data_IF_913590937430
#
_entry.id   IF_913590937430
#
_cell.length_a   1.000
_cell.length_b   1.000
_cell.length_c   1.000
_cell.angle_alpha   90.00
_cell.angle_beta   90.00
_cell.angle_gamma   90.00
#
_symmetry.space_group_name_H-M   'P 1'
#
loop_
_entity.id
_entity.type
_entity.pdbx_description
1 polymer ?
#
# COMPACT_ATOMS: atom_id res chain seq x y z
N UNK A 1 -26.29 51.32 2.49
CA UNK A 1 -27.46 49.98 3.07
C UNK A 1 -26.41 48.68 2.25
N UNK A 2 -25.93 47.52 3.14
CA UNK A 2 -25.07 46.15 2.33
C UNK A 2 -26.14 45.75 1.25
N UNK A 3 -25.39 45.43 0.50
CA UNK A 3 -26.00 44.61 -0.79
C UNK A 3 -27.05 43.44 -0.25
N UNK A 4 -28.14 43.58 -0.11
CA UNK A 4 -28.69 41.82 0.03
C UNK A 4 -27.93 41.28 -1.01
N UNK A 5 -27.31 40.15 -0.60
CA UNK A 5 -26.63 39.14 -1.75
C UNK A 5 -28.06 38.12 -2.08
N UNK A 6 -28.62 38.10 -2.88
CA UNK A 6 -29.76 37.51 -3.13
C UNK A 6 -29.02 35.87 -3.37
N UNK A 7 -28.88 34.78 -2.52
CA UNK A 7 -29.02 33.78 -2.53
C UNK A 7 -29.51 32.99 -4.13
N UNK A 8 -28.79 32.29 -4.87
CA UNK A 8 -29.00 31.16 -6.02
C UNK A 8 -30.28 30.62 -5.68
N UNK A 9 -31.17 30.39 -5.78
CA UNK A 9 -31.90 28.60 -5.93
C UNK A 9 -31.41 27.81 -6.25
N UNK A 10 -30.25 27.59 -7.12
CA UNK A 10 -29.47 26.43 -7.12
C UNK A 10 -28.10 26.97 -6.87
N UNK A 11 -27.42 26.19 -6.04
CA UNK A 11 -26.08 26.32 -5.16
C UNK A 11 -25.28 25.06 -5.80
N UNK A 12 -23.93 25.38 -6.87
CA UNK A 12 -22.88 24.20 -6.68
C UNK A 12 -21.55 24.57 -5.82
N UNK A 13 -21.69 23.24 -5.27
CA UNK A 13 -20.28 23.44 -4.27
C UNK A 13 -19.36 22.39 -5.23
N UNK A 14 -18.13 22.63 -5.31
CA UNK A 14 -16.84 21.59 -5.41
C UNK A 14 -15.81 21.41 -4.67
N UNK A 15 -15.44 20.64 -4.00
CA UNK A 15 -15.09 19.96 -3.04
C UNK A 15 -13.34 19.17 -3.19
N UNK A 16 -12.37 19.33 -2.65
CA UNK A 16 -11.32 18.71 -2.81
C UNK A 16 -10.51 18.68 -1.88
N UNK A 17 -9.47 17.08 -1.44
CA UNK A 17 -8.44 16.63 -0.81
C UNK A 17 -6.96 16.32 -1.19
N UNK A 18 -6.58 17.15 -1.20
CA UNK A 18 -5.32 17.10 -1.72
C UNK A 18 -3.91 16.96 -0.99
N UNK A 19 -2.73 15.78 -0.98
CA UNK A 19 -1.64 15.65 -0.15
C UNK A 19 0.01 16.75 -0.76
N UNK A 20 0.84 17.56 -0.41
CA UNK A 20 1.76 17.90 -0.61
C UNK A 20 2.70 17.79 0.28
N UNK A 21 4.33 17.15 -0.30
CA UNK A 21 5.19 17.51 0.77
C UNK A 21 5.10 17.36 2.19
N UNK A 22 4.46 16.08 2.67
CA UNK A 22 3.71 15.13 3.62
C UNK A 22 2.77 16.96 4.55
N UNK A 23 2.17 17.61 3.96
CA UNK A 23 0.81 18.68 4.18
C UNK A 23 -0.26 17.63 3.44
N UNK A 24 -1.30 18.00 4.15
CA UNK A 24 -2.97 17.76 3.82
C UNK A 24 -3.71 18.78 3.81
N UNK A 25 -4.44 18.65 2.86
CA UNK A 25 -5.13 20.02 2.74
C UNK A 25 -6.99 19.81 2.12
N UNK A 26 -7.19 20.39 2.22
CA UNK A 26 -8.96 20.53 2.25
C UNK A 26 -9.32 21.83 1.39
N UNK A 27 -10.48 21.63 0.76
CA UNK A 27 -10.97 22.98 0.03
C UNK A 27 -12.31 22.75 -0.31
N UNK A 28 -13.17 23.90 -0.68
CA UNK A 28 -14.26 23.99 -1.50
C UNK A 28 -14.60 25.18 -2.08
N UNK A 29 -15.43 25.07 -3.25
CA UNK A 29 -15.17 26.38 -4.21
C UNK A 29 -17.24 26.43 -4.38
N UNK A 30 -17.47 27.65 -4.21
CA UNK A 30 -18.49 27.58 -4.85
C UNK A 30 -18.96 29.15 -5.47
N UNK A 31 -19.99 29.18 -6.09
CA UNK A 31 -19.88 31.11 -6.50
C UNK A 31 -20.97 31.88 -5.08
N UNK A 32 -21.13 30.84 -3.89
CA UNK A 32 -21.74 31.75 -2.85
C UNK A 32 -20.71 31.52 -1.84
N UNK A 33 -19.34 31.02 -1.82
CA UNK A 33 -18.34 31.13 -1.29
C UNK A 33 -17.36 29.51 -1.86
N UNK A 34 -16.13 30.04 -0.82
CA UNK A 34 -15.14 29.41 -0.93
C UNK A 34 -14.22 29.56 0.49
N UNK A 35 -13.65 27.98 1.02
CA UNK A 35 -12.40 28.06 1.90
C UNK A 35 -11.58 26.77 1.72
N UNK A 36 -10.86 26.83 2.26
CA UNK A 36 -9.35 26.10 2.18
C UNK A 36 -8.60 26.23 3.76
N UNK A 37 -8.40 24.51 4.29
CA UNK A 37 -7.93 23.97 5.23
C UNK A 37 -6.86 23.67 5.23
N UNK A 38 -5.83 23.81 6.00
CA UNK A 38 -4.92 23.15 5.94
C UNK A 38 -5.17 21.84 7.23
N UNK A 39 -5.13 20.76 6.88
CA UNK A 39 -6.01 19.41 7.70
C UNK A 39 -5.08 19.22 8.59
N UNK A 40 -3.69 18.85 8.07
CA UNK A 40 -2.65 18.46 8.94
C UNK A 40 -1.34 17.75 8.46
N UNK A 41 -0.49 16.76 8.69
CA UNK A 41 0.25 16.30 8.13
C UNK A 41 0.25 15.02 7.50
N UNK A 42 0.93 14.23 6.58
CA UNK A 42 0.88 13.21 6.59
C UNK A 42 1.11 11.87 6.94
N UNK A 43 1.41 12.36 8.55
CA UNK A 43 1.67 11.74 9.37
C UNK A 43 1.03 11.64 10.40
N UNK A 44 -0.54 12.47 10.66
CA UNK A 44 -1.66 12.33 11.33
C UNK A 44 -2.82 12.20 10.26
N UNK A 45 -2.95 12.40 9.00
CA UNK A 45 -4.21 12.56 8.04
C UNK A 45 -3.77 11.95 7.18
N UNK A 46 -4.86 12.05 6.73
CA UNK A 46 -4.91 11.10 5.33
C UNK A 46 -5.78 12.03 4.36
N UNK A 47 -5.11 11.99 2.55
CA UNK A 47 -6.21 12.59 1.50
C UNK A 47 -7.23 12.41 1.73
N UNK A 48 -7.85 11.40 1.64
CA UNK A 48 -9.38 10.58 2.23
C UNK A 48 -10.21 11.25 3.18
N UNK A 49 -9.17 11.98 4.52
CA UNK A 49 -9.57 12.90 5.69
C UNK A 49 -9.53 14.45 5.05
N UNK A 50 -8.60 14.59 4.38
CA UNK A 50 -9.11 16.14 3.12
C UNK A 50 -10.62 16.57 2.25
N UNK A 51 -10.56 15.30 2.12
CA UNK A 51 -11.98 15.31 1.06
C UNK A 51 -13.28 15.12 1.82
N UNK A 52 -13.52 14.68 2.97
CA UNK A 52 -14.21 14.72 3.75
C UNK A 52 -14.70 16.17 4.67
N UNK A 53 -12.95 16.37 5.25
CA UNK A 53 -13.24 18.10 5.20
C UNK A 53 -13.24 19.43 4.39
N UNK A 54 -13.31 19.20 3.15
CA UNK A 54 -13.84 19.72 1.94
C UNK A 54 -15.32 19.81 1.84
N UNK A 55 -16.27 18.42 1.65
CA UNK A 55 -17.34 18.26 1.89
C UNK A 55 -18.32 19.10 3.54
N UNK A 56 -17.24 18.86 4.74
CA UNK A 56 -17.89 19.54 5.71
C UNK A 56 -17.80 21.04 5.08
N UNK A 57 -16.43 21.28 5.14
CA UNK A 57 -16.09 22.75 4.51
C UNK A 57 -17.43 23.55 3.79
N UNK A 58 -18.03 23.21 2.44
CA UNK A 58 -19.42 23.16 1.99
C UNK A 58 -20.38 23.32 2.84
N UNK A 59 -20.93 22.33 3.90
CA UNK A 59 -21.51 22.45 4.88
C UNK A 59 -21.92 23.48 5.64
N UNK A 60 -20.90 23.99 6.14
CA UNK A 60 -20.34 24.47 6.65
C UNK A 60 -21.04 26.28 6.14
N UNK A 61 -20.64 26.10 4.97
CA UNK A 61 -20.83 27.65 4.15
C UNK A 61 -22.47 27.26 4.06
N UNK A 62 -22.90 26.52 3.71
CA UNK A 62 -24.54 26.15 3.57
C UNK A 62 -25.06 26.32 5.08
N UNK A 63 -24.82 26.63 5.80
CA UNK A 63 -25.10 26.67 7.43
C UNK A 63 -25.50 28.28 7.88
N UNK A 64 -23.97 28.82 7.44
CA UNK A 64 -24.06 30.38 7.72
C UNK A 64 -24.61 30.72 6.70
N UNK A 65 -25.19 30.23 5.40
CA UNK A 65 -25.85 31.27 4.08
C UNK A 65 -27.20 30.93 4.25
N UNK A 66 -27.67 31.08 5.34
CA UNK A 66 -29.10 30.63 4.99
C UNK A 66 -30.21 31.53 4.48
N UNK A 67 -31.12 30.99 3.48
CA UNK A 67 -32.12 31.72 2.39
C UNK A 67 -33.16 32.62 3.39
N UNK A 68 -32.89 33.63 2.98
CA UNK A 68 -34.29 34.77 4.27
C UNK A 68 -35.58 34.30 3.24
N UNK A 69 -35.79 33.75 1.67
CA UNK A 69 -36.87 33.37 1.11
C UNK A 69 -37.57 32.15 1.71
N UNK A 70 -38.61 31.99 1.47
CA UNK A 70 -40.03 30.93 1.96
C UNK A 70 -39.67 29.49 0.79
N UNK A 71 -39.09 29.80 -0.42
CA UNK A 71 -38.80 28.92 -1.41
C UNK A 71 -38.04 27.79 -0.95
N UNK A 72 -37.86 26.66 -1.31
CA UNK A 72 -36.54 25.78 -1.26
C UNK A 72 -35.31 26.03 -1.96
N UNK A 73 -34.35 26.11 -1.60
CA UNK A 73 -33.18 25.92 -2.69
C UNK A 73 -32.30 24.87 -2.47
N UNK A 74 -31.92 24.58 -3.21
CA UNK A 74 -31.02 23.08 -4.11
C UNK A 74 -29.62 23.59 -3.88
N UNK A 75 -28.67 22.78 -3.06
CA UNK A 75 -27.31 22.99 -2.94
C UNK A 75 -26.60 21.15 -3.35
N UNK A 76 -26.04 21.25 -4.52
CA UNK A 76 -25.42 19.92 -4.88
C UNK A 76 -23.69 20.61 -4.95
N UNK A 77 -23.52 19.39 -4.09
CA UNK A 77 -22.02 19.36 -3.64
C UNK A 77 -21.19 18.03 -4.08
N UNK A 78 -20.19 18.61 -5.39
CA UNK A 78 -19.62 17.40 -5.93
C UNK A 78 -18.35 17.14 -5.63
N UNK A 79 -17.73 15.93 -5.39
CA UNK A 79 -16.41 15.28 -5.14
C UNK A 79 -16.74 14.32 -5.91
N UNK A 80 -15.20 14.51 -6.64
CA UNK A 80 -14.73 13.16 -6.88
C UNK A 80 -14.04 11.88 -6.44
N UNK A 81 -14.48 11.62 -5.18
CA UNK A 81 -14.16 10.65 -4.02
C UNK A 81 -15.54 10.26 -3.78
N UNK A 82 -15.85 8.75 -4.71
CA UNK A 82 -16.65 8.10 -4.60
C UNK A 82 -16.91 7.55 -2.83
N UNK A 83 -15.65 7.16 -2.30
CA UNK A 83 -15.81 6.80 -1.18
C UNK A 83 -16.08 7.64 -0.09
N UNK A 84 -16.06 8.83 -0.11
CA UNK A 84 -16.68 10.07 0.51
C UNK A 84 -17.95 10.08 0.67
N UNK A 85 -18.20 10.18 -0.83
CA UNK A 85 -20.06 10.15 -0.79
C UNK A 85 -20.14 8.54 -0.26
N UNK A 86 -19.74 7.68 -0.20
CA UNK A 86 -20.47 6.29 0.28
C UNK A 86 -20.30 6.29 2.17
N UNK A 87 -19.01 6.46 2.17
CA UNK A 87 -19.69 6.79 3.71
C UNK A 87 -20.31 7.69 4.43
N UNK A 88 -20.44 9.09 3.73
CA UNK A 88 -21.82 10.04 3.84
C UNK A 88 -23.00 9.51 4.16
N UNK A 89 -23.68 8.97 3.25
CA UNK A 89 -24.35 7.94 3.27
C UNK A 89 -25.00 6.60 3.84
N UNK A 90 -23.76 6.46 4.08
CA UNK A 90 -23.38 4.85 4.98
C UNK A 90 -22.31 5.03 6.00
N UNK A 91 -22.65 5.57 7.06
CA UNK A 91 -21.33 6.48 8.08
C UNK A 91 -20.95 5.22 8.95
N UNK A 92 -19.67 4.39 8.29
CA UNK A 92 -19.23 3.03 8.81
C UNK A 92 -17.96 3.19 9.82
N UNK A 93 -17.22 2.15 10.00
CA UNK A 93 -15.95 1.97 10.83
C UNK A 93 -14.53 2.86 10.06
N UNK A 94 -14.84 3.97 9.21
CA UNK A 94 -13.76 4.03 8.65
C UNK A 94 -12.94 5.35 9.41
N UNK A 95 -11.58 5.64 8.41
CA UNK A 95 -10.69 6.40 8.67
C UNK A 95 -11.12 7.90 8.63
N UNK A 96 -11.47 8.76 9.70
CA UNK A 96 -11.77 10.15 9.41
C UNK A 96 -13.46 10.10 10.09
N UNK A 97 -13.69 8.84 11.03
CA UNK A 97 -15.07 9.27 11.57
C UNK A 97 -15.31 10.18 12.31
N UNK A 98 -14.81 11.14 13.08
CA UNK A 98 -14.91 11.96 13.84
C UNK A 98 -15.30 13.31 12.75
N UNK A 99 -14.91 13.15 11.46
CA UNK A 99 -15.30 14.30 10.61
C UNK A 99 -16.48 13.65 9.92
N UNK A 100 -17.01 12.34 9.52
CA UNK A 100 -17.98 11.70 9.24
C UNK A 100 -18.77 12.39 10.17
N UNK A 101 -19.32 12.27 11.66
CA UNK A 101 -19.81 12.79 12.44
C UNK A 101 -19.65 14.27 12.98
N UNK A 102 -19.40 14.99 12.08
CA UNK A 102 -19.37 16.42 11.89
C UNK A 102 -20.49 16.45 10.97
N UNK A 103 -20.14 15.97 9.49
CA UNK A 103 -21.03 16.13 8.58
C UNK A 103 -22.30 15.34 8.49
N UNK A 104 -22.58 14.70 9.23
CA UNK A 104 -23.34 14.23 9.69
C UNK A 104 -24.47 14.92 10.39
N UNK A 105 -24.09 15.62 11.58
CA UNK A 105 -24.35 16.50 12.22
C UNK A 105 -24.64 17.53 11.41
N UNK A 106 -24.31 17.75 10.47
CA UNK A 106 -24.70 19.33 9.52
C UNK A 106 -25.54 18.83 8.71
N UNK A 107 -25.79 17.58 7.75
CA UNK A 107 -26.27 17.20 7.14
C UNK A 107 -27.66 16.94 8.16
N UNK A 108 -28.07 16.94 9.26
CA UNK A 108 -29.06 16.46 10.07
C UNK A 108 -30.12 18.12 10.48
N UNK A 109 -28.64 19.30 10.69
CA UNK A 109 -29.17 20.60 10.74
C UNK A 109 -30.01 21.20 9.51
N UNK A 110 -29.07 20.96 8.30
CA UNK A 110 -29.65 20.98 6.76
C UNK A 110 -30.98 20.46 6.66
N UNK A 111 -31.25 19.05 6.44
CA UNK A 111 -32.68 18.83 6.45
C UNK A 111 -33.88 19.29 7.31
N UNK A 112 -33.33 20.03 8.49
CA UNK A 112 -35.07 20.68 8.91
C UNK A 112 -35.23 21.80 7.98
N UNK A 113 -36.37 21.64 7.85
CA UNK A 113 -36.95 22.63 6.91
C UNK A 113 -37.00 24.02 7.07
N UNK A 114 -36.46 24.21 8.32
CA UNK A 114 -36.07 25.82 8.27
C UNK A 114 -34.79 26.49 7.76
N UNK A 115 -34.10 25.48 7.61
CA UNK A 115 -33.26 25.59 6.87
C UNK A 115 -32.93 25.72 5.49
N UNK A 116 -34.49 25.51 4.75
CA UNK A 116 -34.92 25.78 3.19
C UNK A 116 -33.38 25.29 2.51
N UNK A 117 -33.02 24.54 3.13
CA UNK A 117 -31.85 23.83 1.95
C UNK A 117 -32.26 22.21 1.45
N UNK A 118 -32.11 21.95 0.32
CA UNK A 118 -32.12 20.80 -0.06
C UNK A 118 -31.08 20.13 -0.57
N UNK A 119 -29.79 19.76 0.14
CA UNK A 119 -28.48 19.36 0.02
C UNK A 119 -28.39 18.14 -0.77
N UNK A 120 -27.77 17.81 -2.20
CA UNK A 120 -27.29 16.24 -2.90
C UNK A 120 -25.80 16.77 -2.65
N UNK A 121 -25.19 15.43 -2.69
CA UNK A 121 -23.82 14.68 -2.58
C UNK A 121 -23.52 14.42 -4.09
N UNK A 122 -23.30 14.88 -5.44
CA UNK A 122 -22.91 14.16 -6.53
C UNK A 122 -21.26 13.58 -7.02
N UNK A 123 -21.07 12.92 -7.46
CA UNK A 123 -19.50 12.36 -7.90
C UNK A 123 -19.27 13.15 -9.28
N UNK A 124 -18.34 13.41 -9.55
CA UNK A 124 -18.04 13.98 -10.71
C UNK A 124 -16.23 13.27 -11.25
N UNK A 125 -15.55 13.46 -12.31
CA UNK A 125 -14.60 13.06 -12.31
C UNK A 125 -13.47 13.86 -12.00
N UNK A 126 -12.35 13.35 -11.22
CA UNK A 126 -11.28 14.47 -11.09
C UNK A 126 -10.54 14.55 -11.78
N UNK A 127 -9.86 15.83 -12.68
CA UNK A 127 -8.63 15.91 -13.31
C UNK A 127 -9.39 15.54 -14.62
N UNK A 128 -10.60 15.76 -15.39
CA UNK A 128 -10.95 16.25 -16.45
C UNK A 128 -11.34 17.54 -16.85
N UNK A 129 -10.73 18.23 -16.27
CA UNK A 129 -11.24 20.13 -16.65
C UNK A 129 -12.26 20.79 -16.81
N UNK A 130 -13.24 19.75 -15.34
CA UNK A 130 -14.53 20.84 -14.97
C UNK A 130 -14.00 21.76 -13.94
N UNK A 131 -13.97 23.26 -14.61
CA UNK A 131 -13.46 24.29 -14.00
C UNK A 131 -13.93 24.46 -12.47
N UNK A 132 -14.56 24.20 -11.82
CA UNK A 132 -15.06 23.98 -10.63
C UNK A 132 -14.48 23.32 -9.75
N UNK A 133 -14.25 21.91 -9.88
CA UNK A 133 -13.18 21.19 -9.57
C UNK A 133 -11.75 21.12 -9.81
N UNK A 134 -11.43 22.04 -10.72
CA UNK A 134 -10.08 21.93 -11.18
C UNK A 134 -9.49 23.78 -10.08
N UNK A 135 -10.69 24.26 -9.87
CA UNK A 135 -10.57 25.31 -8.56
C UNK A 135 -10.46 24.51 -7.05
N UNK A 136 -11.21 23.76 -6.90
CA UNK A 136 -11.17 23.30 -5.73
C UNK A 136 -9.97 22.58 -5.50
N UNK A 137 -9.29 22.05 -6.43
CA UNK A 137 -7.86 20.94 -6.50
C UNK A 137 -6.96 22.24 -6.21
N UNK A 138 -6.76 22.79 -6.99
CA UNK A 138 -5.91 24.25 -6.65
C UNK A 138 -5.65 25.10 -4.85
N UNK A 139 -6.95 24.92 -4.78
CA UNK A 139 -7.47 25.45 -3.11
C UNK A 139 -6.78 24.31 -2.14
N UNK A 140 -7.13 23.33 -3.08
CA UNK A 140 -6.46 22.09 -1.51
C UNK A 140 -5.41 22.20 -1.77
N UNK A 141 -4.64 21.88 -2.78
CA UNK A 141 -3.07 22.14 -3.01
C UNK A 141 -2.41 23.44 -1.98
N UNK A 142 -3.33 24.39 -2.03
CA UNK A 142 -2.49 25.56 -1.69
C UNK A 142 -2.53 25.52 0.01
N UNK A 143 -3.48 24.67 0.36
CA UNK A 143 -3.87 24.43 1.68
C UNK A 143 -2.88 22.81 2.34
N UNK A 144 -2.77 22.26 1.55
CA UNK A 144 -1.77 20.89 1.77
C UNK A 144 -0.20 21.66 2.09
N UNK A 145 0.48 23.04 0.93
CA UNK A 145 1.16 23.23 0.97
C UNK A 145 1.38 24.61 2.51
N UNK A 146 0.34 24.93 2.91
CA UNK A 146 0.23 25.37 4.22
C UNK A 146 0.14 24.45 5.65
N UNK A 147 -0.12 23.86 5.46
CA UNK A 147 0.23 22.35 6.06
C UNK A 147 1.64 21.85 6.20
N UNK A 148 1.93 21.56 5.55
CA UNK A 148 3.56 21.55 5.25
C UNK A 148 4.25 22.68 6.23
N UNK A 149 4.12 23.61 5.96
CA UNK A 149 5.07 24.90 6.37
C UNK A 149 4.77 24.93 7.51
N UNK A 150 3.18 24.91 8.35
CA UNK A 150 3.03 25.04 9.84
C UNK A 150 3.56 23.67 10.38
N UNK A 151 3.41 22.22 9.68
CA UNK A 151 4.20 20.91 10.28
C UNK A 151 5.52 21.36 10.74
N UNK A 152 6.26 22.07 9.80
CA UNK A 152 7.80 22.30 9.73
C UNK A 152 8.11 23.34 10.85
N UNK A 153 7.17 24.18 10.99
CA UNK A 153 7.51 25.10 12.02
C UNK A 153 7.00 24.75 13.07
N UNK A 154 5.97 23.91 13.32
CA UNK A 154 5.75 23.36 14.65
C UNK A 154 7.16 22.23 15.09
N UNK A 155 7.76 21.58 14.33
CA UNK A 155 8.95 20.92 14.31
C UNK A 155 9.58 21.61 14.65
N UNK A 156 9.93 22.96 13.68
CA UNK A 156 11.09 23.83 14.90
C UNK A 156 10.96 24.11 15.59
N UNK A 157 9.73 24.96 16.18
CA UNK A 157 9.94 25.30 17.60
C UNK A 157 9.88 24.30 18.38
N UNK A 158 9.19 22.98 18.06
CA UNK A 158 9.59 21.86 19.37
C UNK A 158 10.91 21.70 19.53
N UNK A 159 11.77 21.53 18.37
CA UNK A 159 13.02 21.56 18.47
C UNK A 159 13.83 22.26 19.33
N UNK A 160 13.24 24.05 19.27
CA UNK A 160 13.96 25.00 20.03
C UNK A 160 13.23 25.10 21.41
N UNK A 161 12.36 24.97 21.78
CA UNK A 161 11.45 24.51 23.13
C UNK A 161 11.97 23.72 23.61
N UNK A 162 13.02 21.99 22.94
CA UNK A 162 12.86 21.33 23.95
C UNK A 162 14.06 21.47 25.12
N UNK A 163 14.06 21.32 26.05
CA UNK A 163 14.79 21.50 27.38
C UNK A 163 15.98 21.09 27.32
N UNK A 164 17.44 21.68 27.47
CA UNK A 164 18.25 20.60 27.71
C UNK A 164 18.77 19.22 28.25
N UNK A 165 18.55 18.15 26.76
CA UNK A 165 19.30 17.09 27.55
C UNK A 165 19.33 16.58 28.49
N UNK A 166 18.46 15.72 28.93
CA UNK A 166 18.98 14.82 29.83
C UNK A 166 17.67 13.28 29.70
N UNK A 167 16.97 13.93 29.27
CA UNK A 167 15.23 13.16 29.41
C UNK A 167 15.67 12.05 27.66
N UNK A 168 15.32 11.02 27.71
CA UNK A 168 15.49 9.88 26.96
C UNK A 168 14.23 10.53 25.66
N UNK A 169 14.59 10.41 24.29
CA UNK A 169 13.81 10.21 23.32
C UNK A 169 12.10 10.37 23.31
N UNK A 170 12.00 9.36 24.31
CA UNK A 170 10.52 8.69 24.81
C UNK A 170 9.60 9.81 25.41
N UNK A 171 10.60 10.46 25.90
CA UNK A 171 10.00 11.62 26.89
C UNK A 171 9.64 12.87 26.10
N UNK A 172 9.78 13.13 24.67
CA UNK A 172 9.93 14.24 24.10
C UNK A 172 9.02 14.40 23.11
N UNK A 173 7.90 12.89 23.03
CA UNK A 173 6.71 13.04 22.85
C UNK A 173 5.85 13.99 23.99
N UNK A 174 5.92 15.13 24.14
CA UNK A 174 4.65 15.91 24.61
C UNK A 174 3.49 15.83 24.12
N UNK A 175 2.98 13.96 24.06
CA UNK A 175 1.95 13.67 23.18
C UNK A 175 0.31 14.62 23.83
N UNK A 176 0.10 15.86 23.59
CA UNK A 176 -1.19 15.96 23.77
C UNK A 176 -2.33 15.48 23.30
N UNK A 177 -2.96 14.24 24.30
CA UNK A 177 -4.03 13.18 23.98
C UNK A 177 -4.92 14.07 23.14
N UNK A 178 -5.21 15.40 23.50
CA UNK A 178 -6.50 16.51 23.07
C UNK A 178 -5.96 17.15 21.52
N UNK A 179 -5.29 17.28 20.95
CA UNK A 179 -5.03 18.55 20.52
C UNK A 179 -3.73 17.63 18.64
N UNK A 180 -3.64 16.08 18.93
CA UNK A 180 -3.03 15.13 18.06
C UNK A 180 -4.07 14.75 17.48
N UNK A 181 -4.61 14.87 17.18
CA UNK A 181 -5.91 13.40 15.98
C UNK A 181 -4.52 12.50 15.16
N UNK A 182 -4.37 11.50 15.46
CA UNK A 182 -3.84 10.40 14.41
C UNK A 182 -4.67 9.15 13.78
N UNK A 183 -4.79 9.46 12.82
CA UNK A 183 -5.67 8.69 12.06
C UNK A 183 -5.19 7.02 12.13
N UNK A 184 -5.99 6.22 12.88
CA UNK A 184 -5.52 4.95 12.97
C UNK A 184 -4.78 3.87 11.67
N UNK A 185 -5.42 4.83 9.99
CA UNK A 185 -4.76 4.15 8.92
C UNK A 185 -3.32 4.54 8.68
N UNK A 186 -2.93 6.02 9.38
CA UNK A 186 -1.72 6.30 9.36
C UNK A 186 -0.87 5.74 10.56
N UNK A 187 -1.63 5.39 11.57
CA UNK A 187 -0.63 4.60 12.23
C UNK A 187 -0.41 3.47 11.81
N UNK A 188 -1.22 2.22 11.32
CA UNK A 188 -1.05 1.41 10.33
C UNK A 188 -0.28 1.55 9.11
N UNK A 189 -0.03 2.43 8.43
CA UNK A 189 0.80 2.55 7.26
C UNK A 189 2.41 3.21 7.87
N UNK A 190 2.19 3.63 8.67
CA UNK A 190 3.76 3.77 9.58
C UNK A 190 4.25 2.31 10.14
N UNK A 191 3.47 1.97 10.55
CA UNK A 191 4.16 0.38 11.09
C UNK A 191 4.34 -0.27 10.00
N UNK A 192 3.95 -0.52 9.10
CA UNK A 192 3.57 -1.60 8.21
C UNK A 192 5.12 -0.95 7.11
N UNK A 193 5.26 0.19 7.16
CA UNK A 193 6.55 0.89 6.52
C UNK A 193 8.03 0.97 7.22
N UNK A 194 7.58 1.22 8.60
CA UNK A 194 9.00 0.74 9.62
C UNK A 194 9.48 -0.51 10.12
N UNK A 195 8.36 -1.66 9.72
CA UNK A 195 8.21 -3.67 9.67
C UNK A 195 8.88 -3.64 8.44
N UNK A 196 8.73 -2.39 7.52
CA UNK A 196 9.20 -3.70 5.75
C UNK A 196 10.61 -3.12 5.75
N UNK A 197 10.58 -1.43 6.30
CA UNK A 197 12.43 -0.98 6.43
C UNK A 197 13.64 -2.04 7.22
N UNK A 198 12.80 -2.27 8.70
CA UNK A 198 13.49 -2.98 9.58
C UNK A 198 14.05 -4.33 8.73
N UNK A 199 12.90 -4.71 8.27
CA UNK A 199 12.92 -6.36 7.81
C UNK A 199 13.70 -6.29 6.50
N UNK A 200 13.49 -5.39 5.81
CA UNK A 200 14.83 -5.53 4.49
C UNK A 200 16.13 -4.72 5.14
N UNK A 201 16.58 -4.23 5.94
CA UNK A 201 17.79 -4.22 6.93
C UNK A 201 18.05 -5.42 7.32
N UNK A 202 17.24 -6.27 7.97
CA UNK A 202 17.55 -7.68 8.63
C UNK A 202 17.68 -8.61 7.30
N UNK A 203 17.41 -8.64 6.19
CA UNK A 203 17.89 -9.41 5.13
C UNK A 203 18.71 -9.24 4.30
N UNK A 204 19.12 -7.89 4.54
CA UNK A 204 20.25 -7.74 3.59
C UNK A 204 21.59 -8.46 4.39
N UNK A 205 21.62 -8.08 5.74
CA UNK A 205 22.76 -8.05 6.70
C UNK A 205 22.65 -9.09 7.73
N UNK A 206 21.64 -10.04 7.56
CA UNK A 206 21.76 -11.03 8.43
C UNK A 206 22.58 -12.40 7.68
N UNK A 207 23.32 -13.01 9.06
CA UNK A 207 23.89 -14.11 8.28
C UNK A 207 23.35 -15.58 7.91
N UNK A 208 22.22 -15.89 8.43
CA UNK A 208 21.38 -16.75 8.21
C UNK A 208 20.48 -16.75 6.86
N UNK A 209 20.11 -17.59 5.97
CA UNK A 209 19.75 -17.34 4.75
C UNK A 209 19.97 -17.28 3.74
N UNK A 210 21.56 -17.10 3.44
CA UNK A 210 22.55 -16.83 2.60
C UNK A 210 22.70 -17.04 1.12
N UNK A 211 22.15 -18.62 1.32
CA UNK A 211 21.81 -19.05 -0.11
C UNK A 211 20.25 -18.30 -0.91
N UNK A 212 19.76 -18.73 0.00
CA UNK A 212 18.32 -18.08 -0.57
C UNK A 212 18.19 -16.25 -0.88
N UNK A 213 19.07 -15.46 0.02
CA UNK A 213 19.37 -14.33 -0.76
C UNK A 213 20.24 -14.25 -2.04
N UNK A 214 21.18 -15.48 -2.68
CA UNK A 214 21.26 -15.10 -3.74
C UNK A 214 20.61 -15.32 -5.04
N UNK A 215 19.31 -15.98 -4.74
CA UNK A 215 18.60 -16.43 -5.39
C UNK A 215 17.41 -15.04 -5.43
N UNK A 216 16.83 -14.80 -4.46
CA UNK A 216 15.85 -13.52 -3.74
C UNK A 216 16.51 -12.98 -2.96
N UNK A 217 17.01 -11.51 -4.03
CA UNK A 217 17.53 -10.50 -3.33
C UNK A 217 16.64 -9.61 -2.35
N UNK A 218 15.41 -9.66 -3.25
CA UNK A 218 14.18 -8.98 -2.45
C UNK A 218 13.20 -9.64 -1.97
N UNK A 219 12.59 -9.72 -0.94
CA UNK A 219 11.51 -10.31 -0.52
C UNK A 219 10.19 -9.81 -1.14
N UNK A 220 9.50 -9.54 -2.44
CA UNK A 220 8.39 -9.25 -2.68
C UNK A 220 7.47 -10.38 -2.62
N UNK A 221 5.90 -9.67 -3.28
CA UNK A 221 5.18 -10.92 -3.33
C UNK A 221 5.17 -11.73 -4.94
N UNK A 222 5.93 -11.44 -5.67
CA UNK A 222 6.45 -12.26 -6.45
C UNK A 222 7.37 -13.69 -6.09
N UNK A 223 7.62 -13.64 -4.78
CA UNK A 223 8.18 -14.88 -4.45
C UNK A 223 6.77 -15.73 -4.00
N UNK A 224 5.90 -15.50 -3.89
CA UNK A 224 4.51 -16.11 -3.07
C UNK A 224 4.18 -16.58 -4.46
N UNK A 225 4.09 -16.04 -5.84
CA UNK A 225 3.50 -16.30 -6.99
C UNK A 225 4.16 -17.69 -7.52
N UNK A 226 5.81 -17.55 -7.40
CA UNK A 226 6.26 -18.70 -7.49
C UNK A 226 5.77 -20.26 -7.08
N UNK A 227 5.02 -20.15 -6.21
CA UNK A 227 4.40 -21.55 -5.61
C UNK A 227 2.35 -21.65 -5.99
N UNK A 228 2.34 -20.70 -6.53
CA UNK A 228 0.73 -20.34 -7.08
C UNK A 228 0.60 -21.50 -8.24
N UNK A 229 -0.65 -22.71 -7.78
CA UNK A 229 -0.63 -23.80 -8.39
C UNK A 229 0.47 -24.96 -8.18
N UNK A 230 1.31 -24.69 -7.73
CA UNK A 230 2.13 -26.15 -7.42
C UNK A 230 1.50 -26.66 -6.50
N UNK A 231 2.13 -28.06 -6.45
CA UNK A 231 1.66 -28.89 -5.60
C UNK A 231 2.28 -28.94 -4.22
N UNK A 232 1.55 -29.45 -2.95
CA UNK A 232 2.61 -29.41 -1.66
C UNK A 232 4.54 -29.83 -2.04
N UNK A 233 4.67 -30.54 -2.58
CA UNK A 233 5.44 -31.84 -2.93
C UNK A 233 6.46 -30.89 -3.65
N UNK A 234 5.89 -30.21 -5.11
CA UNK A 234 6.61 -29.36 -5.94
C UNK A 234 7.19 -27.93 -4.95
N UNK A 235 6.38 -27.42 -4.05
CA UNK A 235 6.42 -26.35 -3.73
C UNK A 235 7.84 -26.47 -2.77
N UNK A 236 7.80 -27.80 -1.70
CA UNK A 236 8.88 -28.58 -1.30
C UNK A 236 10.00 -28.30 -1.79
N UNK A 237 10.24 -29.10 -2.65
CA UNK A 237 11.29 -28.94 -3.77
C UNK A 237 11.74 -27.64 -3.93
N UNK A 238 10.97 -26.57 -4.61
CA UNK A 238 11.23 -25.47 -4.79
C UNK A 238 12.21 -24.88 -3.61
N UNK A 239 11.88 -25.03 -2.42
CA UNK A 239 11.76 -24.23 -1.11
C UNK A 239 13.34 -24.74 -0.95
N UNK A 240 13.43 -26.13 -0.98
CA UNK A 240 14.68 -26.85 -0.80
C UNK A 240 15.63 -26.63 -1.59
N UNK A 241 15.79 -26.42 -2.83
CA UNK A 241 16.65 -25.77 -3.84
C UNK A 241 16.82 -24.48 -3.59
N UNK A 242 16.13 -23.67 -3.38
CA UNK A 242 16.44 -22.38 -3.37
C UNK A 242 16.78 -21.66 -1.66
N UNK A 243 16.45 -22.63 -0.69
CA UNK A 243 17.17 -22.44 0.65
C UNK A 243 18.86 -23.48 0.47
N UNK A 244 19.05 -24.26 -0.36
CA UNK A 244 19.81 -25.05 -0.08
C UNK A 244 20.29 -26.21 0.56
N UNK A 245 18.80 -26.67 1.39
CA UNK A 245 18.73 -27.33 2.26
C UNK A 245 17.99 -28.68 2.00
N UNK A 246 18.34 -29.27 1.18
CA UNK A 246 18.10 -29.53 0.30
C UNK A 246 18.36 -31.61 0.68
N UNK A 247 17.84 -32.68 -0.01
CA UNK A 247 19.04 -33.97 0.36
C UNK A 247 19.91 -34.17 -0.75
N UNK A 248 20.61 -33.08 -0.98
CA UNK A 248 21.53 -33.65 -1.95
C UNK A 248 23.38 -33.89 -1.02
N UNK A 249 23.90 -34.73 -1.70
CA UNK A 249 25.25 -35.06 -0.94
C UNK A 249 25.67 -33.70 -0.16
N UNK A 250 25.64 -32.15 -0.82
CA UNK A 250 26.60 -31.22 -0.33
C UNK A 250 25.67 -30.76 1.02
N UNK A 251 24.50 -30.93 1.33
CA UNK A 251 24.05 -30.24 2.72
C UNK A 251 23.99 -31.58 3.33
N UNK A 252 23.46 -32.73 2.83
CA UNK A 252 23.89 -34.14 3.39
C UNK A 252 25.27 -33.81 4.39
N UNK A 253 26.31 -33.90 3.99
CA UNK A 253 27.35 -33.80 4.56
C UNK A 253 27.81 -32.70 5.48
N UNK A 254 27.05 -31.24 5.45
CA UNK A 254 26.70 -30.57 6.11
C UNK A 254 26.71 -31.16 7.25
N UNK A 255 25.08 -31.34 7.42
CA UNK A 255 24.44 -32.04 8.55
C UNK A 255 25.42 -33.31 8.80
N UNK A 256 26.14 -33.72 8.78
CA UNK A 256 26.58 -35.15 9.03
C UNK A 256 25.72 -36.39 8.91
N UNK A 257 25.40 -36.70 7.72
CA UNK A 257 24.19 -37.88 7.23
C UNK A 257 25.26 -38.42 6.45
N UNK A 258 25.78 -37.73 5.48
CA UNK A 258 27.06 -38.69 4.27
C UNK A 258 28.46 -38.17 4.40
N UNK A 259 29.01 -39.08 4.63
CA UNK A 259 30.91 -38.55 4.58
C UNK A 259 31.25 -37.59 3.81
N UNK A 260 30.79 -37.26 2.53
CA UNK A 260 31.41 -36.19 1.86
C UNK A 260 30.20 -35.59 0.78
N UNK A 261 30.62 -34.66 0.74
CA UNK A 261 29.72 -33.84 -0.48
C UNK A 261 29.77 -33.87 -2.10
N UNK A 262 31.10 -34.47 -2.51
CA UNK A 262 30.97 -34.77 -3.79
C UNK A 262 30.27 -36.05 -4.69
N UNK A 263 29.77 -35.16 -5.91
CA UNK A 263 29.09 -35.49 -6.82
C UNK A 263 30.00 -36.79 -7.05
N UNK A 264 28.90 -38.08 -7.05
CA UNK A 264 29.22 -39.44 -8.05
C UNK A 264 30.07 -38.87 -9.78
N UNK A 265 29.94 -38.20 -10.08
CA UNK A 265 30.12 -37.84 -11.22
C UNK A 265 31.62 -37.07 -11.06
N UNK A 266 32.38 -36.50 -9.88
CA UNK A 266 33.83 -36.71 -9.33
C UNK A 266 34.20 -34.94 -10.25
N UNK A 267 33.30 -34.38 -10.56
CA UNK A 267 33.52 -32.78 -10.64
C UNK A 267 33.53 -31.52 -9.94
N UNK A 268 33.10 -32.19 -8.34
CA UNK A 268 32.67 -31.70 -7.34
C UNK A 268 31.86 -31.87 -6.82
N UNK A 269 31.32 -31.11 -5.73
CA UNK A 269 29.76 -31.30 -4.63
C UNK A 269 28.71 -31.27 -5.36
N UNK A 270 28.13 -31.99 -4.93
CA UNK A 270 26.58 -32.01 -5.45
C UNK A 270 25.60 -30.96 -4.51
N UNK A 271 25.62 -30.06 -5.30
CA UNK A 271 24.94 -28.77 -5.10
C UNK A 271 24.09 -28.78 -5.83
N UNK A 272 22.93 -27.72 -5.12
CA UNK A 272 22.24 -27.57 -6.24
C UNK A 272 22.53 -27.06 -7.37
N UNK A 273 23.64 -25.97 -8.17
CA UNK A 273 23.78 -25.32 -8.78
C UNK A 273 24.80 -25.98 -10.14
N UNK A 274 25.32 -27.01 -9.07
CA UNK A 274 26.01 -28.27 -10.11
C UNK A 274 24.97 -29.24 -10.77
N UNK A 275 24.02 -29.95 -9.90
CA UNK A 275 23.19 -30.54 -10.31
C UNK A 275 22.07 -29.51 -11.37
N UNK A 276 21.59 -29.11 -11.53
CA UNK A 276 20.76 -27.88 -11.99
C UNK A 276 21.66 -27.61 -13.42
N UNK A 277 22.70 -27.24 -13.50
CA UNK A 277 23.87 -26.72 -14.36
C UNK A 277 24.98 -27.58 -15.42
N UNK A 278 25.77 -28.40 -14.38
CA UNK A 278 26.99 -28.58 -14.23
C UNK A 278 27.25 -30.56 -15.19
N UNK A 279 26.42 -30.90 -13.27
CA UNK A 279 26.60 -32.39 -13.67
C UNK A 279 26.51 -33.64 -15.19
N UNK A 280 27.38 -34.35 -15.52
CA UNK A 280 27.32 -34.45 -17.04
C UNK A 280 26.35 -35.64 -16.83
N UNK A 281 26.19 -36.55 -15.78
CA UNK A 281 24.76 -37.42 -15.13
C UNK A 281 23.89 -37.43 -16.01
N UNK A 282 23.11 -35.74 -15.34
CA UNK A 282 21.88 -34.95 -15.87
C UNK A 282 21.58 -34.32 -17.44
N UNK A 283 23.29 -34.81 -18.01
CA UNK A 283 22.53 -33.79 -19.44
C UNK A 283 21.63 -34.09 -19.96
N UNK A 284 21.14 -35.57 -20.49
CA UNK A 284 20.06 -36.14 -21.67
C UNK A 284 18.89 -35.15 -20.89
N UNK A 285 18.56 -35.62 -19.41
CA UNK A 285 17.45 -35.18 -18.89
C UNK A 285 17.26 -33.47 -18.80
N UNK A 286 18.30 -32.92 -18.50
CA UNK A 286 18.23 -31.33 -18.93
C UNK A 286 18.05 -30.86 -20.44
N UNK A 287 18.19 -31.66 -21.10
CA UNK A 287 17.89 -31.19 -22.56
C UNK A 287 16.31 -32.01 -22.92
N UNK A 288 16.10 -32.77 -21.91
CA UNK A 288 14.73 -32.84 -22.59
C UNK A 288 13.56 -32.23 -21.49
N UNK A 289 14.20 -31.56 -20.54
CA UNK A 289 12.85 -30.49 -19.30
C UNK A 289 13.50 -29.12 -19.28
N UNK A 290 14.71 -28.93 -18.53
CA UNK A 290 14.85 -27.93 -18.35
C UNK A 290 15.40 -26.79 -19.72
N UNK A 291 16.30 -27.38 -20.36
CA UNK A 291 16.34 -26.28 -21.91
C UNK A 291 15.40 -27.39 -23.05
N UNK A 292 14.26 -27.83 -23.00
CA UNK A 292 13.64 -27.82 -23.84
C UNK A 292 13.18 -26.97 -25.18
N UNK A 293 12.99 -25.75 -24.47
CA UNK A 293 12.78 -24.76 -25.30
C UNK A 293 13.19 -23.49 -25.43
N UNK A 294 14.10 -23.16 -24.35
CA UNK A 294 14.96 -22.25 -24.01
C UNK A 294 16.57 -22.72 -22.81
N UNK A 295 17.63 -22.03 -23.15
CA UNK A 295 18.57 -22.20 -22.38
C UNK A 295 19.35 -21.30 -21.32
N UNK A 296 18.97 -21.72 -20.04
CA UNK A 296 19.32 -20.82 -18.95
C UNK A 296 20.48 -21.46 -18.35
N UNK A 297 21.21 -20.49 -17.92
CA UNK A 297 23.01 -21.12 -17.47
C UNK A 297 23.24 -20.39 -16.20
N UNK A 298 22.21 -19.55 -15.56
CA UNK A 298 22.26 -19.10 -14.50
C UNK A 298 21.03 -19.88 -13.12
N UNK A 299 21.47 -20.63 -12.39
CA UNK A 299 21.12 -21.90 -11.80
C UNK A 299 19.73 -20.80 -11.06
N UNK A 300 20.54 -19.12 -10.54
CA UNK A 300 19.16 -18.39 -9.59
C UNK A 300 17.94 -17.85 -10.13
N UNK A 301 18.09 -18.22 -11.48
CA UNK A 301 17.41 -17.40 -12.40
C UNK A 301 16.11 -18.70 -12.51
N UNK A 302 16.56 -20.04 -12.65
CA UNK A 302 15.73 -20.96 -13.13
C UNK A 302 15.08 -21.63 -11.44
N UNK A 303 15.36 -21.00 -10.38
CA UNK A 303 14.49 -20.72 -8.88
C UNK A 303 14.19 -20.09 -8.84
N UNK A 304 14.11 -18.90 -9.07
CA UNK A 304 13.40 -16.90 -9.04
C UNK A 304 12.74 -16.34 -10.14
N UNK A 305 12.24 -17.11 -11.51
CA UNK A 305 11.81 -17.13 -12.10
C UNK A 305 10.63 -17.48 -12.49
N UNK A 306 8.98 -17.11 -12.74
CA UNK A 306 7.89 -18.00 -13.31
C UNK A 306 8.33 -18.90 -14.37
N UNK A 307 8.91 -18.69 -15.43
CA UNK A 307 8.60 -19.14 -16.70
C UNK A 307 9.93 -20.78 -16.81
N UNK A 308 10.92 -20.63 -15.41
CA UNK A 308 11.88 -21.80 -15.08
C UNK A 308 11.23 -22.60 -14.25
N UNK A 309 11.00 -21.77 -13.13
CA UNK A 309 10.50 -22.75 -11.75
C UNK A 309 10.13 -24.43 -11.98
N UNK A 310 8.58 -24.13 -12.70
CA UNK A 310 8.11 -25.60 -13.41
C UNK A 310 9.01 -26.92 -13.73
N UNK A 311 9.85 -26.34 -14.69
CA UNK A 311 10.66 -27.30 -15.50
C UNK A 311 11.87 -27.70 -14.50
N UNK A 312 12.18 -26.70 -13.70
CA UNK A 312 13.27 -27.35 -12.87
C UNK A 312 12.75 -27.66 -11.54
N UNK A 313 11.69 -27.93 -11.08
CA UNK A 313 11.64 -28.67 -10.04
C UNK A 313 11.45 -30.03 -10.93
N UNK A 314 10.68 -30.51 -12.14
CA UNK A 314 10.40 -31.73 -13.04
C UNK A 314 11.63 -32.26 -13.22
N UNK A 315 12.34 -31.45 -13.41
CA UNK A 315 13.86 -31.88 -13.66
C UNK A 315 14.46 -32.69 -12.31
N UNK A 316 14.48 -31.92 -11.42
CA UNK A 316 14.76 -32.33 -10.57
C UNK A 316 14.04 -33.66 -9.60
N UNK A 317 12.81 -33.20 -9.51
CA UNK A 317 11.95 -34.62 -9.25
C UNK A 317 12.34 -35.84 -10.43
N UNK A 318 12.64 -35.87 -11.96
CA UNK A 318 13.02 -36.87 -12.62
C UNK A 318 14.47 -37.55 -12.43
N UNK A 319 15.33 -36.40 -11.61
CA UNK A 319 16.37 -37.00 -11.45
C UNK A 319 16.79 -37.87 -10.54
N UNK A 320 16.02 -38.17 -9.44
CA UNK A 320 15.86 -39.23 -8.42
C UNK A 320 16.52 -38.89 -7.21
N UNK A 321 17.08 -37.91 -7.07
CA UNK A 321 18.47 -37.55 -6.11
C UNK A 321 17.18 -36.94 -4.68
N UNK A 322 16.27 -36.74 -4.99
CA UNK A 322 15.85 -36.31 -3.73
C UNK A 322 14.02 -37.22 -3.26
N UNK A 323 15.34 -38.39 -2.51
CA UNK A 323 14.19 -39.77 -2.61
C UNK A 323 12.88 -39.62 -1.70
N UNK A 324 12.95 -38.80 -0.95
CA UNK A 324 11.65 -38.53 -0.34
C UNK A 324 10.38 -37.94 -1.06
N UNK A 325 10.47 -37.74 -2.39
CA UNK A 325 9.90 -37.15 -2.89
C UNK A 325 9.42 -38.51 -4.61
N UNK A 326 10.19 -39.76 -4.64
CA UNK A 326 10.27 -40.67 -5.58
C UNK A 326 8.97 -41.04 -5.54
N UNK A 327 7.71 -40.85 -4.71
CA UNK A 327 6.30 -41.50 -4.66
C UNK A 327 4.94 -40.49 -5.30
N UNK A 328 5.70 -39.62 -5.88
CA UNK A 328 4.86 -37.99 -6.25
C UNK A 328 4.50 -38.15 -7.31
N UNK A 329 3.46 -37.89 -8.04
CA UNK A 329 2.77 -38.01 -9.39
C UNK A 329 3.30 -36.60 -10.03
N UNK A 330 3.63 -36.85 -11.00
CA UNK A 330 3.75 -35.61 -12.07
C UNK A 330 2.55 -34.28 -12.09
N UNK A 331 2.83 -33.14 -12.01
CA UNK A 331 1.96 -32.23 -12.39
C UNK A 331 1.48 -32.67 -14.25
N UNK A 332 0.32 -33.17 -14.29
CA UNK A 332 -0.40 -33.23 -15.40
C UNK A 332 -0.36 -31.69 -16.42
N UNK A 333 0.14 -31.85 -17.60
CA UNK A 333 0.12 -30.35 -18.27
C UNK A 333 -1.16 -30.75 -18.76
N UNK A 334 -2.03 -29.86 -18.29
CA UNK A 334 -3.25 -29.13 -18.61
C UNK A 334 -2.62 -28.40 -20.15
N UNK A 335 -2.77 -29.17 -21.12
CA UNK A 335 -2.81 -28.84 -22.25
C UNK A 335 -4.49 -27.38 -22.57
N UNK A 336 -4.27 -26.38 -22.48
CA UNK A 336 -4.87 -25.58 -22.48
C UNK A 336 -5.14 -25.44 -23.71
N UNK A 337 -6.19 -25.96 -24.35
CA UNK A 337 -7.35 -26.16 -25.66
C UNK A 337 -7.53 -24.45 -25.88
#
# INVERSE_FOLDING_TARGET
MPAEITLPKRAKFFTDGSGFDNGIGAAVYSSIGQAYKPVGSSDTHTVYAGELEGIDAALEILLRSQPCDDNPHEATIYTDNQAAIRATCQPGRSSGQYILRRIVRHLGLLRDNRSRWRVRLQWVPGHEGVPGNEKADQLAKLAAVEATRRTQENARIARISAPNQTTPHAARMSYIPNQSTILMAVCRQRLHAGFAKRWKEQWEHANHGRHLYRIIKAPTKMVLQLHEGLRRAWSSVLIQLQTGKSALRSFLASVRIEDSPQCECGLGDQDTAHVLIRCPTHINLRMETLWKEARETDYRKLLSEPQWVRQSIEFMMRTGLLTQFHHVTPLTTTRSQ
#
